data_IF_324813571025
#
_entry.id   IF_324813571025
#
_cell.length_a   1.000
_cell.length_b   1.000
_cell.length_c   1.000
_cell.angle_alpha   90.00
_cell.angle_beta   90.00
_cell.angle_gamma   90.00
#
_symmetry.space_group_name_H-M   'P 1'
#
loop_
_entity.id
_entity.type
_entity.pdbx_description
1 polymer ?
#
# COMPACT_ATOMS: atom_id res chain seq x y z
N UNK A 1 -0.64 -3.20 7.95
CA UNK A 1 0.11 -2.57 9.35
C UNK A 1 0.51 -2.97 10.20
N UNK A 2 2.01 -3.51 10.28
CA UNK A 2 2.46 -4.45 11.25
C UNK A 2 2.68 -3.90 12.47
N UNK A 3 2.00 -4.03 13.49
CA UNK A 3 2.29 -3.64 14.86
C UNK A 3 4.06 -4.41 15.45
N UNK A 4 4.09 -3.19 16.12
CA UNK A 4 5.33 -3.11 17.12
C UNK A 4 6.63 -3.37 16.35
N UNK A 5 7.36 -2.02 16.60
CA UNK A 5 9.28 -1.93 16.64
C UNK A 5 10.15 -3.38 17.05
N UNK A 6 10.46 -4.14 15.92
CA UNK A 6 11.40 -4.84 16.38
C UNK A 6 13.03 -4.74 15.22
N UNK A 7 14.10 -4.89 16.59
CA UNK A 7 15.28 -4.64 15.19
C UNK A 7 15.12 -5.88 14.21
N UNK A 8 15.92 -5.21 13.13
CA UNK A 8 16.01 -6.25 11.76
C UNK A 8 17.13 -6.85 11.85
N UNK A 9 16.97 -8.11 12.48
CA UNK A 9 17.68 -9.14 12.48
C UNK A 9 17.58 -9.62 11.36
N UNK A 10 18.93 -9.50 9.84
CA UNK A 10 19.07 -10.13 9.01
C UNK A 10 19.21 -11.57 9.45
N UNK A 11 17.95 -12.33 9.22
CA UNK A 11 17.90 -13.42 9.42
C UNK A 11 17.76 -13.64 7.81
N UNK A 12 17.66 -14.79 6.79
CA UNK A 12 17.03 -15.25 5.88
C UNK A 12 15.20 -15.23 6.23
N UNK A 13 14.56 -14.51 5.11
CA UNK A 13 13.16 -14.26 5.03
C UNK A 13 12.84 -15.72 4.76
N UNK A 14 12.22 -16.05 5.30
CA UNK A 14 11.24 -17.65 5.10
C UNK A 14 10.35 -16.69 4.29
N UNK A 15 10.41 -16.98 2.90
CA UNK A 15 9.21 -16.64 1.68
C UNK A 15 8.13 -16.53 2.00
N UNK A 16 7.02 -15.59 2.28
CA UNK A 16 5.61 -15.64 2.72
C UNK A 16 5.14 -15.40 1.69
N UNK A 17 3.92 -16.52 0.96
CA UNK A 17 2.90 -15.87 0.17
C UNK A 17 2.40 -14.78 0.39
N UNK A 18 2.81 -13.75 -0.37
CA UNK A 18 1.96 -12.46 -0.58
C UNK A 18 0.92 -12.44 -1.82
N UNK A 19 -0.59 -12.54 -1.20
CA UNK A 19 -1.54 -12.08 -2.15
C UNK A 19 -1.91 -10.44 -1.81
N UNK A 20 -1.50 -9.89 -3.42
CA UNK A 20 -2.23 -8.77 -3.24
C UNK A 20 -3.43 -8.68 -3.90
N UNK A 21 -4.34 -7.51 -3.44
CA UNK A 21 -5.87 -7.58 -3.34
C UNK A 21 -6.22 -6.56 -3.48
N UNK A 22 -6.84 -6.06 -4.64
CA UNK A 22 -7.74 -4.69 -5.08
C UNK A 22 -8.86 -5.07 -5.55
N UNK A 23 -9.39 -4.17 -5.32
CA UNK A 23 -11.39 -3.92 -6.09
C UNK A 23 -11.98 -2.63 -5.98
N UNK A 24 -12.83 -2.76 -7.42
CA UNK A 24 -13.62 -1.81 -7.98
C UNK A 24 -15.14 -1.99 -7.14
N UNK A 25 -16.12 -1.00 -7.76
CA UNK A 25 -17.23 -1.26 -7.84
C UNK A 25 -18.44 -2.82 -8.66
N UNK A 26 -17.30 -3.55 -9.20
CA UNK A 26 -17.34 -4.52 -10.28
C UNK A 26 -16.38 -5.57 -10.20
N UNK A 27 -15.56 -5.47 -9.71
CA UNK A 27 -14.43 -6.49 -9.90
C UNK A 27 -13.40 -6.43 -8.44
N UNK A 28 -12.89 -7.95 -8.61
CA UNK A 28 -11.52 -8.23 -7.19
C UNK A 28 -10.92 -8.56 -8.19
N UNK A 29 -9.68 -8.31 -8.05
CA UNK A 29 -8.38 -8.59 -8.76
C UNK A 29 -7.58 -9.11 -7.76
N UNK A 30 -6.76 -10.60 -7.50
CA UNK A 30 -6.17 -10.90 -6.90
C UNK A 30 -4.89 -11.38 -7.23
N UNK A 31 -3.35 -11.27 -6.98
CA UNK A 31 -1.84 -11.37 -7.47
C UNK A 31 -1.15 -12.07 -6.92
N UNK A 32 -1.18 -13.15 -7.43
CA UNK A 32 -0.17 -13.70 -6.46
C UNK A 32 1.54 -14.23 -7.12
N UNK A 33 2.70 -14.54 -6.62
CA UNK A 33 3.53 -14.91 -7.42
C UNK A 33 4.16 -16.62 -6.94
N UNK A 34 4.24 -17.16 -7.89
CA UNK A 34 4.89 -18.57 -7.81
C UNK A 34 6.28 -18.25 -8.65
N UNK A 35 6.62 -19.84 -9.09
CA UNK A 35 7.82 -20.06 -10.09
C UNK A 35 8.26 -19.84 -11.12
N UNK A 36 6.75 -20.05 -11.78
CA UNK A 36 6.91 -19.27 -12.76
C UNK A 36 6.18 -18.20 -13.52
N UNK A 37 5.86 -16.95 -12.36
CA UNK A 37 5.65 -15.48 -12.48
C UNK A 37 4.82 -14.91 -11.59
N UNK A 38 3.93 -13.79 -11.84
CA UNK A 38 2.58 -12.97 -11.34
C UNK A 38 1.47 -13.83 -12.09
N UNK A 39 0.28 -14.31 -11.23
CA UNK A 39 -0.78 -15.18 -11.70
C UNK A 39 -2.02 -14.06 -11.22
N UNK A 40 -2.81 -13.50 -11.91
CA UNK A 40 -3.75 -12.86 -11.70
C UNK A 40 -5.29 -13.69 -11.59
N UNK A 41 -6.05 -13.58 -10.87
CA UNK A 41 -7.85 -14.12 -10.68
C UNK A 41 -8.71 -13.18 -10.47
N UNK A 42 -9.88 -13.10 -11.05
CA UNK A 42 -10.75 -11.80 -11.65
C UNK A 42 -11.75 -12.56 -11.19
N UNK A 43 -12.96 -12.08 -9.89
CA UNK A 43 -13.96 -12.03 -9.81
C UNK A 43 -14.91 -10.48 -10.06
N UNK A 44 -15.99 -10.78 -10.97
CA UNK A 44 -17.28 -10.04 -10.65
C UNK A 44 -17.99 -9.89 -9.71
N UNK A 45 -17.93 -8.78 -8.93
CA UNK A 45 -18.91 -8.37 -8.04
C UNK A 45 -20.57 -8.13 -8.42
N UNK A 46 -20.81 -8.39 -9.40
CA UNK A 46 -21.97 -7.93 -9.77
C UNK A 46 -22.38 -8.85 -11.16
N UNK A 47 -22.73 -10.24 -10.42
CA UNK A 47 -23.25 -11.12 -11.70
C UNK A 47 -24.44 -11.07 -11.53
N UNK A 48 -25.49 -11.79 -12.90
CA UNK A 48 -26.51 -11.58 -13.10
C UNK A 48 -27.33 -12.15 -12.01
N UNK A 49 -28.52 -11.61 -11.53
CA UNK A 49 -29.89 -11.47 -10.04
C UNK A 49 -29.27 -11.48 -8.59
N UNK A 50 -28.54 -11.42 -8.06
CA UNK A 50 -27.85 -10.80 -6.46
C UNK A 50 -26.51 -10.17 -5.85
N UNK A 51 -26.54 -9.30 -5.13
CA UNK A 51 -25.25 -8.65 -4.91
C UNK A 51 -24.98 -9.88 -4.09
N UNK A 52 -24.03 -10.73 -4.23
CA UNK A 52 -23.57 -11.77 -3.74
C UNK A 52 -21.97 -11.09 -2.62
N UNK A 53 -22.45 -11.02 -1.17
CA UNK A 53 -21.26 -10.22 -0.86
C UNK A 53 -20.06 -11.70 -1.10
N UNK A 54 -18.91 -11.33 -1.34
CA UNK A 54 -17.88 -12.27 -1.70
C UNK A 54 -17.16 -11.96 -0.80
N UNK A 55 -16.94 -13.00 -0.14
CA UNK A 55 -15.72 -13.67 1.42
C UNK A 55 -14.74 -13.89 0.71
N UNK A 56 -13.75 -12.99 1.63
CA UNK A 56 -12.26 -12.90 1.51
C UNK A 56 -11.90 -14.25 1.50
N UNK A 57 -12.32 -14.85 2.45
CA UNK A 57 -11.60 -16.11 3.04
C UNK A 57 -11.62 -17.12 1.96
N UNK A 58 -12.38 -17.47 1.10
CA UNK A 58 -13.20 -18.21 0.07
C UNK A 58 -12.45 -17.76 -1.19
N UNK A 59 -11.86 -16.53 -1.11
CA UNK A 59 -11.40 -16.16 -2.54
C UNK A 59 -10.00 -16.39 -3.06
N UNK A 60 -9.51 -15.91 -1.29
CA UNK A 60 -8.20 -16.73 -0.85
C UNK A 60 -7.76 -17.82 -1.19
N UNK A 61 -8.69 -18.97 0.03
CA UNK A 61 -8.76 -20.54 -0.77
C UNK A 61 -8.28 -20.74 -1.61
N UNK A 62 -9.16 -20.40 -2.92
CA UNK A 62 -9.00 -20.24 -4.30
C UNK A 62 -7.94 -19.98 -5.10
N UNK A 63 -7.26 -18.63 -4.53
CA UNK A 63 -5.95 -18.38 -5.09
C UNK A 63 -4.88 -19.04 -4.57
N UNK A 64 -5.01 -19.99 -3.09
CA UNK A 64 -4.03 -20.40 -2.33
C UNK A 64 -3.49 -22.10 -3.15
N UNK A 65 -4.37 -22.79 -4.36
CA UNK A 65 -3.49 -23.47 -4.82
C UNK A 65 -2.69 -23.29 -6.08
N UNK A 66 -2.82 -21.97 -6.39
CA UNK A 66 -1.82 -21.26 -7.65
C UNK A 66 -0.29 -20.57 -7.10
N UNK A 67 -0.43 -20.40 -5.83
CA UNK A 67 0.46 -20.21 -5.04
C UNK A 67 1.41 -21.15 -4.56
N UNK A 68 3.35 -21.27 -4.82
CA UNK A 68 3.82 -22.59 -4.61
C UNK A 68 3.80 -23.11 -3.30
N UNK A 69 3.91 -24.25 -3.19
CA UNK A 69 4.07 -25.49 -2.45
C UNK A 69 4.53 -24.70 -0.90
N UNK A 70 4.17 -24.09 -0.36
CA UNK A 70 4.96 -23.26 1.12
C UNK A 70 3.68 -23.47 2.13
N UNK A 71 4.55 -24.19 3.19
CA UNK A 71 3.77 -24.41 4.59
C UNK A 71 3.64 -23.11 5.54
N UNK A 72 3.85 -22.50 4.85
CA UNK A 72 4.09 -21.10 4.97
C UNK A 72 2.59 -19.95 5.48
N UNK A 73 3.36 -19.04 6.32
CA UNK A 73 2.04 -18.29 6.46
C UNK A 73 1.85 -17.32 5.52
N UNK A 74 0.59 -16.85 4.91
CA UNK A 74 0.27 -15.90 3.67
C UNK A 74 -0.22 -14.98 4.50
N UNK A 75 0.55 -14.03 3.79
CA UNK A 75 0.06 -12.62 3.70
C UNK A 75 -0.88 -12.00 2.67
N UNK A 76 -1.76 -11.26 3.42
CA UNK A 76 -2.66 -10.55 2.50
C UNK A 76 -2.64 -9.42 1.94
N UNK A 77 -2.55 -8.65 1.46
CA UNK A 77 -2.04 -7.36 1.26
C UNK A 77 -3.30 -6.50 0.42
N UNK A 78 -3.86 -5.44 1.21
CA UNK A 78 -4.83 -4.83 0.40
C UNK A 78 -4.31 -3.53 0.60
N UNK A 79 -4.98 -2.77 -0.86
CA UNK A 79 -4.74 -1.85 -1.52
C UNK A 79 -5.56 -0.77 -1.07
N UNK A 80 -5.78 0.15 0.17
CA UNK A 80 -6.31 1.19 0.41
C UNK A 80 -6.31 2.10 -0.29
N UNK A 81 -7.53 2.83 -0.23
CA UNK A 81 -7.78 3.95 -1.26
C UNK A 81 -7.28 5.38 -0.63
N UNK A 82 -6.28 6.44 -1.04
CA UNK A 82 -5.32 7.32 -0.65
C UNK A 82 -6.54 8.10 -0.25
N UNK A 83 -7.32 8.24 -0.09
CA UNK A 83 -8.46 8.99 0.45
C UNK A 83 -8.82 8.69 1.98
N UNK A 84 -9.15 6.80 1.71
CA UNK A 84 -9.37 6.85 3.50
C UNK A 84 -8.17 6.81 4.37
N UNK A 85 -7.54 7.44 3.96
CA UNK A 85 -6.25 7.19 4.96
C UNK A 85 -6.01 8.65 5.10
N UNK A 86 -6.06 8.92 6.49
CA UNK A 86 -5.26 10.65 6.90
C UNK A 86 -4.36 10.28 7.35
N UNK A 87 -3.54 11.34 7.16
CA UNK A 87 -2.37 11.91 6.75
C UNK A 87 -2.02 12.91 6.89
N UNK A 88 -0.82 13.01 7.88
CA UNK A 88 0.01 14.56 8.70
C UNK A 88 1.25 14.17 8.92
N UNK A 89 2.24 15.51 8.26
CA UNK A 89 3.31 15.52 8.71
C UNK A 89 3.64 16.27 9.75
N UNK A 90 4.81 16.05 10.83
CA UNK A 90 4.70 16.20 11.98
C UNK A 90 6.35 16.70 12.24
N UNK A 91 6.68 17.54 12.68
CA UNK A 91 8.16 17.81 13.07
C UNK A 91 8.27 18.02 14.63
N UNK A 92 9.43 17.40 14.88
CA UNK A 92 10.33 17.30 16.46
C UNK A 92 11.30 17.37 16.35
N UNK A 93 12.16 17.79 17.78
CA UNK A 93 13.19 17.86 18.15
C UNK A 93 13.97 16.32 18.20
N UNK A 94 15.50 16.28 17.61
CA UNK A 94 16.16 15.17 17.77
C UNK A 94 16.61 14.29 18.72
N UNK A 95 16.30 15.09 19.69
CA UNK A 95 17.09 14.69 21.24
C UNK A 95 15.97 13.69 22.18
N UNK A 96 15.15 13.34 21.53
CA UNK A 96 13.98 12.67 22.15
C UNK A 96 14.11 11.02 21.92
N UNK A 97 13.59 10.10 22.89
CA UNK A 97 13.58 8.99 22.47
C UNK A 97 11.91 8.42 21.50
N UNK A 98 12.57 6.94 21.22
CA UNK A 98 11.01 6.77 20.16
C UNK A 98 9.58 6.78 21.05
N UNK A 99 9.84 6.51 22.46
CA UNK A 99 8.41 6.56 23.36
C UNK A 99 7.99 7.97 23.39
N UNK A 100 8.99 8.86 23.50
CA UNK A 100 8.62 10.17 23.63
C UNK A 100 7.52 10.42 22.14
N UNK A 101 8.21 10.48 21.07
CA UNK A 101 7.69 10.91 19.87
C UNK A 101 6.80 9.93 19.79
N UNK A 102 6.32 8.14 19.92
CA UNK A 102 4.69 8.25 19.86
C UNK A 102 4.18 8.59 21.04
N UNK A 103 4.18 9.16 22.29
CA UNK A 103 3.59 9.71 22.95
C UNK A 103 2.81 11.13 22.55
N UNK A 104 4.26 12.07 21.99
CA UNK A 104 3.47 13.41 21.54
C UNK A 104 2.47 12.76 20.19
N UNK A 105 2.65 11.93 19.17
CA UNK A 105 1.67 11.82 18.38
C UNK A 105 0.64 11.58 18.46
N UNK A 106 0.50 10.22 20.01
CA UNK A 106 -0.82 10.10 20.15
C UNK A 106 -1.59 11.40 20.72
N UNK A 107 -0.64 12.27 21.34
CA UNK A 107 -1.67 13.50 22.07
C UNK A 107 -1.91 14.30 20.75
N UNK A 108 -1.09 14.48 19.71
CA UNK A 108 -1.88 15.54 18.48
C UNK A 108 -2.61 14.65 17.89
N UNK A 109 -2.89 13.41 17.69
CA UNK A 109 -3.98 12.97 17.23
C UNK A 109 -5.28 12.73 18.11
N UNK A 110 -5.09 12.85 19.39
CA UNK A 110 -6.32 13.12 20.18
C UNK A 110 -6.75 14.72 20.36
N UNK A 111 -6.22 15.43 19.36
CA UNK A 111 -6.44 16.87 19.07
C UNK A 111 -7.06 17.15 17.94
N UNK A 112 -6.62 16.22 16.99
CA UNK A 112 -6.65 16.59 15.49
C UNK A 112 -7.46 15.78 14.86
N UNK A 113 -7.41 14.90 15.16
CA UNK A 113 -9.06 13.62 14.03
C UNK A 113 -9.88 14.14 15.29
N UNK A 114 -11.01 13.73 14.32
CA UNK A 114 -12.50 14.15 15.20
C UNK A 114 -13.22 12.73 15.20
N UNK A 115 -11.96 11.70 15.89
CA UNK A 115 -12.30 10.33 16.38
C UNK A 115 -11.66 9.69 17.79
N UNK A 116 -12.18 8.91 18.33
CA UNK A 116 -11.55 8.50 19.81
C UNK A 116 -10.43 7.37 18.83
N UNK A 117 -9.11 8.01 19.87
CA UNK A 117 -7.78 6.87 19.69
C UNK A 117 -8.14 5.69 19.62
N UNK A 118 -8.93 5.32 20.44
CA UNK A 118 -9.21 3.40 20.78
C UNK A 118 -10.20 2.91 19.03
N UNK A 119 -10.60 4.44 18.44
CA UNK A 119 -11.70 3.93 17.30
C UNK A 119 -10.32 4.13 15.85
N UNK A 120 -8.82 4.10 15.86
CA UNK A 120 -8.06 4.67 15.44
C UNK A 120 -7.26 3.46 14.97
N UNK A 121 -6.50 2.95 13.54
CA UNK A 121 -5.42 2.55 13.11
C UNK A 121 -4.49 3.60 13.20
N UNK A 122 -3.32 3.86 13.79
CA UNK A 122 -2.05 4.50 13.27
C UNK A 122 -0.93 3.60 13.00
N UNK A 123 -0.30 4.41 12.22
CA UNK A 123 1.56 3.88 12.02
C UNK A 123 2.38 5.50 11.46
N UNK A 124 3.57 5.42 11.60
CA UNK A 124 4.30 6.49 11.12
C UNK A 124 5.56 6.16 10.48
N UNK A 125 5.99 6.66 9.73
CA UNK A 125 7.31 6.80 9.39
C UNK A 125 8.22 7.83 9.37
N UNK A 126 9.24 7.85 10.22
CA UNK A 126 10.35 8.93 10.54
C UNK A 126 11.27 9.10 9.97
N UNK A 127 11.96 10.02 9.77
CA UNK A 127 13.34 10.49 8.92
C UNK A 127 14.12 11.65 9.34
N UNK A 128 15.19 11.32 9.67
CA UNK A 128 16.17 12.68 10.37
C UNK A 128 16.48 13.80 9.36
N UNK A 129 16.18 14.80 9.23
CA UNK A 129 16.90 15.93 8.71
C UNK A 129 17.87 16.44 9.49
N UNK A 130 18.89 15.96 9.25
CA UNK A 130 20.25 16.43 9.44
C UNK A 130 20.49 17.67 9.20
N UNK A 131 19.86 18.56 8.48
CA UNK A 131 20.01 20.45 7.93
C UNK A 131 19.71 21.34 8.93
N UNK A 132 18.47 20.45 9.62
CA UNK A 132 17.66 21.09 10.54
C UNK A 132 17.47 21.04 11.99
N UNK A 133 18.56 19.73 12.08
CA UNK A 133 18.23 19.02 13.60
C UNK A 133 16.35 18.98 14.08
N UNK A 134 15.90 18.47 12.71
CA UNK A 134 14.54 17.79 13.24
C UNK A 134 14.53 16.56 12.75
N UNK A 135 13.35 15.84 13.32
CA UNK A 135 12.82 14.73 12.72
C UNK A 135 11.39 14.93 12.41
N UNK A 136 11.77 14.72 11.38
CA UNK A 136 9.93 14.35 10.52
C UNK A 136 9.43 13.16 10.65
N UNK A 137 8.38 13.40 10.73
CA UNK A 137 7.31 12.01 11.01
C UNK A 137 6.10 12.25 9.89
N UNK A 138 5.44 11.19 9.23
CA UNK A 138 4.68 10.99 8.43
C UNK A 138 3.68 10.03 9.20
N UNK A 139 2.83 10.68 9.68
CA UNK A 139 1.67 9.78 10.48
C UNK A 139 0.67 9.73 9.57
N UNK A 140 0.19 8.08 9.65
CA UNK A 140 -0.89 8.07 8.80
C UNK A 140 -1.72 6.96 9.55
N UNK A 141 -3.51 7.36 9.64
CA UNK A 141 -4.43 6.79 10.30
C UNK A 141 -5.60 6.17 9.36
N UNK A 142 -6.01 5.46 10.12
CA UNK A 142 -7.17 4.75 9.41
C UNK A 142 -8.68 4.56 10.48
N UNK A 143 -9.50 4.56 9.92
CA UNK A 143 -10.46 4.20 11.29
C UNK A 143 -10.70 2.67 11.21
N UNK A 144 -10.24 1.98 11.97
CA UNK A 144 -10.75 0.80 13.09
C UNK A 144 -12.16 -0.02 12.20
N UNK A 145 -13.38 0.42 12.30
CA UNK A 145 -14.61 0.18 11.65
C UNK A 145 -13.87 -0.52 9.82
N UNK A 146 -13.18 0.78 9.05
CA UNK A 146 -13.00 0.43 7.98
C UNK A 146 -12.18 -0.88 8.11
N UNK A 147 -11.06 -0.72 8.86
CA UNK A 147 -10.02 -1.86 8.23
C UNK A 147 -10.68 -3.37 9.01
N UNK A 148 -11.29 -3.02 9.90
CA UNK A 148 -11.33 -4.10 10.31
C UNK A 148 -12.98 -5.23 9.26
N UNK A 149 -13.19 -4.41 8.87
CA UNK A 149 -14.24 -4.53 7.43
C UNK A 149 -13.60 -5.35 6.63
N UNK A 150 -12.17 -5.27 6.28
CA UNK A 150 -10.72 -6.35 5.41
C UNK A 150 -10.41 -7.17 5.97
N UNK A 151 -11.07 -7.83 7.85
CA UNK A 151 -9.89 -8.80 8.25
C UNK A 151 -10.56 -9.72 7.37
N UNK A 152 -9.96 -10.92 7.67
CA UNK A 152 -9.90 -12.08 7.34
C UNK A 152 -9.43 -13.45 8.30
N UNK A 153 -10.07 -14.02 8.04
CA UNK A 153 -9.25 -15.54 8.89
C UNK A 153 -8.24 -16.22 8.41
N UNK A 154 -7.82 -15.87 7.23
CA UNK A 154 -6.81 -16.38 6.40
C UNK A 154 -5.67 -15.71 6.19
N UNK A 155 -4.64 -15.84 7.30
CA UNK A 155 -3.29 -15.60 6.80
C UNK A 155 -3.17 -13.64 7.96
N UNK A 156 -1.73 -13.25 7.59
CA UNK A 156 -1.59 -11.85 8.12
C UNK A 156 -2.05 -10.96 6.97
N UNK A 157 -2.95 -10.12 7.33
CA UNK A 157 -3.27 -8.75 7.23
C UNK A 157 -2.48 -7.54 7.11
N UNK A 158 -1.90 -7.15 5.65
CA UNK A 158 -1.40 -5.75 5.43
C UNK A 158 -2.35 -5.00 4.72
N UNK A 159 -2.18 -3.67 5.60
CA UNK A 159 -3.41 -2.78 4.34
C UNK A 159 -2.12 -1.54 4.03
N UNK A 160 -1.91 -1.29 2.86
CA UNK A 160 -1.23 -0.44 2.11
C UNK A 160 -1.88 0.88 1.40
N UNK A 161 -1.20 1.68 1.17
CA UNK A 161 -1.70 2.41 0.31
C UNK A 161 -1.80 2.54 -1.06
N UNK A 162 -2.97 2.47 -2.11
CA UNK A 162 -3.12 1.93 -3.19
C UNK A 162 -2.23 3.07 -4.01
N UNK A 163 -2.13 4.40 -3.72
CA UNK A 163 -1.00 5.26 -4.92
C UNK A 163 0.92 4.44 -3.99
N UNK A 164 1.62 3.40 -3.06
CA UNK A 164 2.55 3.03 -2.67
C UNK A 164 2.53 1.63 -3.54
N UNK A 165 1.18 0.79 -3.35
CA UNK A 165 1.05 -0.42 -4.60
C UNK A 165 1.07 0.05 -6.03
N UNK A 166 0.21 1.19 -6.60
CA UNK A 166 0.48 1.15 -7.72
C UNK A 166 2.03 1.80 -8.32
N UNK A 167 2.94 2.25 -7.61
CA UNK A 167 3.70 2.90 -8.48
C UNK A 167 4.77 1.80 -8.09
N UNK A 168 4.92 0.72 -7.42
CA UNK A 168 5.36 -0.64 -7.38
C UNK A 168 4.69 -1.53 -8.29
N UNK A 169 3.67 -1.86 -8.68
CA UNK A 169 3.27 -2.42 -10.27
C UNK A 169 3.71 -1.77 -10.96
N UNK A 170 3.44 -0.17 -11.46
CA UNK A 170 3.82 0.34 -12.32
C UNK A 170 5.24 -0.30 -12.85
N UNK A 171 6.22 0.45 -11.63
CA UNK A 171 7.59 0.00 -12.15
C UNK A 171 7.85 -1.29 -12.36
N UNK A 172 7.52 -2.47 -11.51
CA UNK A 172 7.77 -3.65 -12.15
C UNK A 172 7.30 -3.87 -13.81
N UNK A 173 6.19 -3.47 -14.25
CA UNK A 173 5.64 -3.80 -15.41
C UNK A 173 6.66 -2.88 -16.28
N UNK A 174 6.92 -2.07 -16.31
CA UNK A 174 7.89 -0.94 -16.85
C UNK A 174 9.54 -1.67 -17.23
N UNK A 175 9.53 -2.50 -15.92
CA UNK A 175 11.07 -2.77 -15.55
C UNK A 175 12.20 -1.67 -15.36
N UNK A 176 11.61 -0.90 -14.70
CA UNK A 176 12.54 0.34 -14.52
C UNK A 176 13.07 -0.24 -12.75
N UNK A 177 14.14 -0.08 -12.80
CA UNK A 177 14.73 -0.43 -11.42
C UNK A 177 14.77 0.95 -10.43
N UNK A 178 14.15 1.12 -9.68
CA UNK A 178 13.60 2.08 -9.13
C UNK A 178 13.68 1.59 -7.56
N UNK A 179 14.78 2.07 -7.07
CA UNK A 179 15.09 1.62 -5.37
C UNK A 179 14.22 3.10 -4.53
N UNK A 180 13.00 2.79 -3.54
CA UNK A 180 12.63 4.14 -3.10
C UNK A 180 13.78 4.94 -2.70
N UNK A 181 14.32 5.59 -2.54
CA UNK A 181 15.35 5.89 -1.56
C UNK A 181 14.67 7.47 -1.68
N UNK A 182 14.08 7.82 -0.25
CA UNK A 182 13.14 8.73 0.04
C UNK A 182 14.49 9.86 0.48
N UNK A 183 15.54 9.78 0.90
CA UNK A 183 16.35 10.14 1.34
C UNK A 183 17.37 10.87 0.00
N UNK A 184 17.54 10.22 -1.20
CA UNK A 184 18.30 11.15 -2.19
C UNK A 184 17.52 11.88 -2.75
N UNK A 185 17.58 13.51 -3.13
CA UNK A 185 17.53 14.72 -3.79
C UNK A 185 16.43 14.22 -4.61
N UNK A 186 15.65 13.46 -4.68
CA UNK A 186 15.02 12.35 -6.12
C UNK A 186 13.84 13.78 -7.28
N UNK A 187 14.32 13.81 -8.28
CA UNK A 187 13.61 14.77 -9.18
C UNK A 187 12.11 14.33 -8.73
N UNK A 188 11.40 15.25 -8.58
CA UNK A 188 9.57 14.81 -8.44
C UNK A 188 8.97 14.04 -9.51
N UNK A 189 9.19 12.42 -8.90
CA UNK A 189 8.28 11.83 -10.08
C UNK A 189 6.60 11.78 -9.84
N UNK A 190 6.34 11.74 -11.69
CA UNK A 190 4.64 11.97 -11.93
C UNK A 190 4.16 10.55 -12.11
N UNK A 191 3.09 9.94 -11.77
CA UNK A 191 2.34 9.21 -12.16
C UNK A 191 1.09 9.09 -12.56
N UNK A 192 0.28 9.24 -13.65
CA UNK A 192 -0.90 8.86 -13.81
C UNK A 192 -1.61 7.61 -13.51
N UNK A 193 -2.57 7.75 -12.47
CA UNK A 193 -4.07 6.64 -11.80
C UNK A 193 -5.26 7.78 -11.89
N UNK A 194 -5.69 6.77 -12.61
CA UNK A 194 -7.10 7.08 -13.19
C UNK A 194 -7.13 8.20 -13.88
N UNK A 195 -7.75 8.97 -13.63
CA UNK A 195 -7.95 10.82 -13.39
C UNK A 195 -7.40 11.05 -12.64
N UNK A 196 -6.45 10.95 -11.74
CA UNK A 196 -5.51 11.93 -10.93
C UNK A 196 -3.84 11.61 -10.98
N UNK A 197 -3.05 12.48 -10.56
CA UNK A 197 -2.16 12.44 -10.52
C UNK A 197 -1.56 12.02 -9.51
N UNK A 198 -1.01 10.99 -9.43
CA UNK A 198 1.06 10.62 -7.74
C UNK A 198 1.42 11.15 -8.39
N UNK A 199 2.14 12.13 -7.04
CA UNK A 199 3.45 12.77 -7.03
C UNK A 199 4.11 12.12 -5.75
N UNK A 200 5.26 11.88 -6.17
CA UNK A 200 6.24 11.65 -5.42
C UNK A 200 7.26 12.60 -5.09
N UNK A 201 7.42 13.09 -3.91
CA UNK A 201 8.56 13.91 -3.67
C UNK A 201 9.18 13.58 -2.24
N UNK A 202 10.16 14.38 -1.81
CA UNK A 202 10.77 14.21 -0.27
C UNK A 202 9.58 14.30 0.79
N UNK A 203 8.76 15.21 0.75
CA UNK A 203 7.11 15.27 1.59
C UNK A 203 6.46 13.86 1.78
N UNK A 204 6.73 12.98 0.75
CA UNK A 204 6.17 11.45 0.80
C UNK A 204 5.18 11.78 -0.71
N UNK A 205 3.97 10.95 -0.82
CA UNK A 205 3.21 10.69 -1.43
C UNK A 205 1.77 11.58 -1.55
N UNK A 206 1.38 12.48 -2.82
CA UNK A 206 0.32 13.33 -2.95
C UNK A 206 -0.26 12.66 -4.47
N UNK A 207 -1.64 12.36 -4.18
CA UNK A 207 -2.34 12.63 -4.83
C UNK A 207 -3.45 13.70 -5.00
N UNK A 208 -3.65 14.50 -6.49
CA UNK A 208 -4.19 15.25 -6.92
C UNK A 208 -5.25 14.83 -8.30
N UNK A 209 -6.37 15.70 -7.92
CA UNK A 209 -7.09 15.75 -9.56
C UNK A 209 -6.43 16.46 -10.67
N UNK A 210 -5.28 17.26 -10.41
CA UNK A 210 -4.73 18.27 -11.64
C UNK A 210 -4.35 17.45 -12.74
N UNK A 211 -4.32 17.17 -13.58
CA UNK A 211 -4.20 16.80 -14.78
C UNK A 211 -2.69 17.46 -15.50
N UNK A 212 -2.34 18.33 -15.32
CA UNK A 212 -1.55 19.40 -15.63
C UNK A 212 0.00 18.62 -14.70
N UNK A 213 0.80 18.71 -15.51
CA UNK A 213 2.48 18.69 -14.82
C UNK A 213 3.15 19.70 -15.18
N UNK A 214 3.61 20.69 -14.22
CA UNK A 214 4.55 21.66 -14.80
C UNK A 214 5.58 21.18 -15.14
N UNK A 215 6.34 20.13 -14.68
CA UNK A 215 7.94 19.68 -15.06
C UNK A 215 7.58 18.63 -14.46
N UNK A 216 8.24 18.06 -15.41
CA UNK A 216 9.13 16.32 -15.02
C UNK A 216 8.64 15.19 -16.10
N UNK A 217 8.67 13.82 -15.79
CA UNK A 217 8.27 12.99 -16.96
C UNK A 217 6.61 12.28 -16.41
N UNK A 218 5.60 12.19 -16.76
CA UNK A 218 4.54 11.41 -16.77
C UNK A 218 4.75 10.12 -16.93
N UNK A 219 4.90 9.11 -15.82
CA UNK A 219 4.51 7.44 -16.14
C UNK A 219 3.37 7.32 -15.60
N UNK A 220 3.01 6.50 -16.99
CA UNK A 220 1.58 6.19 -17.31
C UNK A 220 1.49 4.39 -17.59
N UNK A 221 0.57 4.23 -16.97
CA UNK A 221 0.81 2.29 -17.31
C UNK A 221 0.15 1.98 -18.83
N UNK A 222 -0.44 3.13 -19.55
CA UNK A 222 -0.95 3.42 -21.03
C UNK A 222 -0.05 2.46 -21.97
N UNK A 223 1.74 3.24 -21.48
CA UNK A 223 2.73 2.54 -21.97
C UNK A 223 2.98 0.73 -22.36
N UNK A 224 2.25 0.44 -21.52
CA UNK A 224 2.20 -1.06 -21.40
C UNK A 224 0.87 -1.99 -21.96
N UNK A 225 1.64 -2.77 -22.49
CA UNK A 225 0.45 -3.48 -23.44
C UNK A 225 0.12 -4.94 -21.83
N UNK A 226 -0.83 -4.92 -21.69
CA UNK A 226 -1.73 -6.07 -20.70
C UNK A 226 -2.53 -6.70 -21.24
N UNK A 227 -2.01 -8.32 -21.48
CA UNK A 227 -2.48 -9.75 -21.91
C UNK A 227 -4.08 -9.37 -21.64
N UNK A 228 -4.82 -9.97 -22.86
CA UNK A 228 -6.16 -10.23 -22.79
C UNK A 228 -7.06 -10.32 -21.79
N UNK A 229 -6.66 -11.18 -21.04
CA UNK A 229 -7.40 -11.76 -19.61
C UNK A 229 -7.42 -10.79 -18.14
N UNK A 230 -6.48 -9.99 -18.61
CA UNK A 230 -6.52 -8.53 -17.79
C UNK A 230 -7.89 -7.53 -17.92
N UNK A 231 -8.66 -7.62 -17.02
CA UNK A 231 -10.24 -6.89 -17.19
C UNK A 231 -9.99 -5.77 -16.72
N UNK A 232 -8.89 -5.12 -15.85
CA UNK A 232 -9.04 -3.58 -15.49
C UNK A 232 -7.83 -3.65 -15.42
N UNK A 233 -6.59 -2.74 -15.74
CA UNK A 233 -5.41 -2.37 -15.97
C UNK A 233 -4.81 -1.78 -14.75
N UNK A 234 -5.42 -0.69 -14.10
CA UNK A 234 -5.61 -0.50 -12.76
C UNK A 234 -5.54 -0.88 -11.63
N UNK A 235 -6.67 -2.18 -11.44
CA UNK A 235 -6.58 -2.95 -10.46
C UNK A 235 -5.50 -4.09 -10.89
N UNK A 236 -5.48 -4.18 -11.73
CA UNK A 236 -4.03 -5.00 -12.11
C UNK A 236 -2.98 -4.83 -11.48
N UNK A 237 -2.69 -3.39 -11.71
CA UNK A 237 -1.15 -2.83 -11.54
C UNK A 237 -1.23 -2.63 -9.53
N UNK A 238 -2.57 -2.05 -9.21
CA UNK A 238 -2.88 -1.98 -7.70
C UNK A 238 -2.04 -3.40 -7.29
N UNK A 239 -3.10 -4.49 -7.25
CA UNK A 239 -2.76 -5.86 -7.01
C UNK A 239 -1.42 -6.17 -7.29
N UNK A 240 -0.79 -6.59 -8.02
CA UNK A 240 0.56 -6.24 -8.38
C UNK A 240 1.91 -6.16 -7.07
N UNK A 241 1.19 -4.59 -7.38
CA UNK A 241 2.49 -3.82 -6.22
C UNK A 241 1.56 -4.13 -4.79
N UNK A 242 0.67 -4.89 -4.54
CA UNK A 242 0.35 -4.76 -3.19
C UNK A 242 1.23 -6.38 -3.18
N UNK A 243 1.16 -7.06 -3.95
CA UNK A 243 1.98 -8.71 -4.07
C UNK A 243 3.11 -8.55 -4.04
N UNK A 244 4.08 -7.38 -4.26
CA UNK A 244 5.50 -7.06 -4.52
C UNK A 244 5.54 -6.50 -2.73
N UNK A 245 5.09 -6.29 -2.06
CA UNK A 245 4.98 -5.66 -0.74
C UNK A 245 5.92 -5.98 0.36
N UNK A 246 7.32 -5.51 0.56
CA UNK A 246 8.49 -5.93 1.01
C UNK A 246 8.39 -5.31 2.36
N UNK A 247 7.69 -4.68 3.19
CA UNK A 247 7.99 -4.12 4.01
C UNK A 247 8.49 -3.00 4.49
N UNK A 248 8.97 -2.20 3.22
CA UNK A 248 9.63 -1.11 2.81
C UNK A 248 8.27 -0.44 2.48
N UNK A 249 8.31 1.17 3.03
CA UNK A 249 7.59 2.33 3.02
C UNK A 249 8.31 2.34 1.68
#
# INVERSE_FOLDING_TARGET
MRFLGRKVLFGRKKQRIQIGISQNDRYICLVCQDESGFHSTWYEKIGKAERKKYDLDTLVNKIRPQAVRFTEKIAIVHCIPYEYIWRKTLFFPVNQSNETYYRQIIQYLKQEVPLNIEDLYFDYYMEKLEENNVIKVIVYVLRKGFADSLKNTIGEIVLDCEAYCFIRGIHYLLRKNIEFDFNSNTEERYYKFGGKIIQINHNGVKLSNCTSIRKGELISIEKYAFEKDILDPHLYTLALGACLWNGKG
#
